data_IF_932225055705
#
_entry.id   IF_932225055705
#
_cell.length_a   1.000
_cell.length_b   1.000
_cell.length_c   1.000
_cell.angle_alpha   90.00
_cell.angle_beta   90.00
_cell.angle_gamma   90.00
#
_symmetry.space_group_name_H-M   'P 1'
#
loop_
_entity.id
_entity.type
_entity.pdbx_description
1 polymer ?
#
# COMPACT_ATOMS: atom_id res chain seq x y z
N UNK A 1 18.34 -6.04 -6.42
CA UNK A 1 16.85 -5.17 -7.01
C UNK A 1 16.07 -5.81 -6.70
N UNK A 2 14.84 -5.55 -5.59
CA UNK A 2 13.60 -5.87 -5.73
C UNK A 2 12.89 -5.92 -7.01
N UNK A 3 12.64 -6.53 -7.83
CA UNK A 3 11.17 -6.17 -9.02
C UNK A 3 9.92 -6.75 -8.47
N UNK A 4 9.21 -5.51 -8.24
CA UNK A 4 7.80 -5.62 -8.02
C UNK A 4 6.82 -6.07 -9.31
N UNK A 5 6.13 -6.73 -9.66
CA UNK A 5 5.19 -6.63 -11.08
C UNK A 5 4.13 -5.86 -10.47
N UNK A 6 3.96 -4.28 -10.86
CA UNK A 6 2.96 -3.46 -10.91
C UNK A 6 1.53 -4.12 -11.14
N UNK A 7 1.58 -5.04 -12.22
CA UNK A 7 0.26 -5.56 -12.38
C UNK A 7 -0.50 -6.73 -11.84
N UNK A 8 0.18 -6.81 -10.65
CA UNK A 8 -0.04 -7.96 -9.29
C UNK A 8 -0.38 -7.37 -8.40
N UNK A 9 0.11 -6.39 -8.14
CA UNK A 9 -0.25 -5.48 -6.98
C UNK A 9 -1.13 -4.01 -6.92
N UNK A 10 -1.21 -3.55 -8.29
CA UNK A 10 -2.49 -2.25 -8.79
C UNK A 10 -3.59 -2.62 -8.94
N UNK A 11 -4.54 -2.20 -8.99
CA UNK A 11 -5.73 -1.97 -9.98
C UNK A 11 -5.13 -1.89 -11.21
N UNK A 12 -6.00 -2.45 -12.15
CA UNK A 12 -5.82 -2.10 -13.51
C UNK A 12 -5.19 -0.63 -14.21
N UNK A 13 -6.13 0.24 -13.11
CA UNK A 13 -6.35 1.38 -13.61
C UNK A 13 -5.14 1.93 -13.00
N UNK A 14 -4.25 1.62 -12.83
CA UNK A 14 -3.03 2.51 -12.21
C UNK A 14 -1.75 1.45 -12.46
N UNK A 15 -1.81 0.23 -13.08
CA UNK A 15 -0.41 -0.50 -13.67
C UNK A 15 0.01 -0.23 -14.70
N UNK A 16 -0.04 1.15 -15.17
CA UNK A 16 0.54 1.87 -16.40
C UNK A 16 1.35 3.22 -15.31
N UNK A 17 0.73 3.62 -14.55
CA UNK A 17 1.18 4.62 -13.89
C UNK A 17 2.94 5.18 -13.49
N UNK A 18 2.78 6.23 -13.33
CA UNK A 18 4.47 6.25 -12.91
C UNK A 18 4.38 5.79 -11.13
N UNK A 19 5.63 5.95 -10.49
CA UNK A 19 5.36 5.63 -9.51
C UNK A 19 5.17 6.70 -8.30
N UNK A 20 5.64 7.86 -8.92
CA UNK A 20 5.18 8.75 -7.87
C UNK A 20 3.33 9.10 -7.99
N UNK A 21 2.79 9.28 -9.00
CA UNK A 21 1.50 8.86 -8.99
C UNK A 21 0.80 7.91 -8.31
N UNK A 22 1.36 6.62 -8.48
CA UNK A 22 1.01 5.30 -7.15
C UNK A 22 1.14 5.84 -5.97
N UNK A 23 2.10 6.45 -5.50
CA UNK A 23 2.27 6.82 -4.36
C UNK A 23 1.03 8.01 -3.81
N UNK A 24 0.89 8.90 -4.91
CA UNK A 24 -0.47 9.38 -4.71
C UNK A 24 -1.84 9.19 -4.59
N UNK A 25 -1.50 8.18 -4.98
CA UNK A 25 -2.76 7.45 -5.58
C UNK A 25 -3.91 6.64 -3.83
N UNK A 26 -5.38 6.75 -4.12
CA UNK A 26 -6.30 6.90 -3.04
C UNK A 26 -5.51 4.60 -2.62
N UNK A 27 -5.97 4.67 -1.54
CA UNK A 27 -5.34 2.94 -1.12
C UNK A 27 -6.50 2.13 -1.98
N UNK A 28 -7.26 2.41 -2.58
CA UNK A 28 -8.18 1.44 -3.19
C UNK A 28 -7.40 1.06 -5.03
N UNK A 29 -6.03 2.02 -4.99
CA UNK A 29 -5.51 1.50 -5.97
C UNK A 29 -4.73 0.65 -5.76
N UNK A 30 -4.38 -0.37 -4.35
CA UNK A 30 -4.16 -1.26 -4.48
C UNK A 30 -5.01 -2.56 -4.60
N UNK A 31 -4.38 -3.67 -5.55
CA UNK A 31 -5.37 -4.70 -6.00
C UNK A 31 -5.87 -5.11 -4.62
N UNK A 32 -7.27 -5.40 -4.95
CA UNK A 32 -7.90 -6.12 -3.36
C UNK A 32 -8.46 -5.18 -2.44
N UNK A 33 -8.25 -3.46 -2.40
CA UNK A 33 -8.60 -2.60 -1.26
C UNK A 33 -9.92 -2.24 -1.93
N UNK A 34 -10.99 -2.49 -1.49
CA UNK A 34 -12.10 -1.50 -2.07
C UNK A 34 -11.95 -0.38 -1.80
N UNK A 35 -12.68 0.54 -2.22
CA UNK A 35 -13.37 2.30 -1.74
C UNK A 35 -13.76 1.82 -0.08
N UNK A 36 -14.58 1.24 0.36
CA UNK A 36 -15.25 0.69 1.55
C UNK A 36 -14.00 0.73 2.65
N UNK A 37 -12.72 -0.36 2.10
CA UNK A 37 -11.38 -0.25 2.72
C UNK A 37 -10.87 0.65 3.13
N UNK A 38 -10.41 1.58 1.97
CA UNK A 38 -9.84 3.07 2.12
C UNK A 38 -9.90 4.06 3.02
N UNK A 39 -12.05 3.82 2.90
CA UNK A 39 -12.90 4.72 3.89
C UNK A 39 -12.22 4.45 5.25
N UNK A 40 -12.72 3.26 5.48
CA UNK A 40 -12.41 2.52 7.43
C UNK A 40 -10.86 2.89 7.42
N UNK A 41 -10.15 2.51 6.83
CA UNK A 41 -8.37 3.18 6.96
C UNK A 41 -8.64 4.91 6.87
N UNK A 42 -8.80 5.24 6.78
CA UNK A 42 -9.09 7.15 6.55
C UNK A 42 -9.87 7.61 8.53
N UNK A 43 -10.72 6.50 8.31
CA UNK A 43 -11.52 6.77 9.93
C UNK A 43 -11.15 6.25 10.69
N UNK A 44 -10.01 5.21 10.73
CA UNK A 44 -9.53 4.28 11.69
C UNK A 44 -8.09 5.10 12.53
N UNK A 45 -7.21 6.05 11.01
CA UNK A 45 -5.95 5.81 10.78
C UNK A 45 -5.51 7.39 10.24
N UNK A 46 -6.13 8.03 9.37
CA UNK A 46 -6.27 9.14 8.91
C UNK A 46 -5.18 8.74 7.28
N UNK A 47 -5.19 7.09 6.78
CA UNK A 47 -4.37 7.05 5.83
C UNK A 47 -5.47 7.26 4.69
N UNK A 48 -5.02 8.24 3.15
CA UNK A 48 -6.18 8.39 2.24
C UNK A 48 -5.07 7.68 1.27
N UNK A 49 -3.79 7.96 0.97
CA UNK A 49 -2.96 7.86 0.39
C UNK A 49 -2.14 6.17 0.07
N UNK A 50 -1.39 5.68 -0.64
CA UNK A 50 -0.42 4.36 -0.87
C UNK A 50 0.81 5.46 -0.07
N UNK A 51 0.78 6.22 0.14
CA UNK A 51 2.46 6.96 0.46
C UNK A 51 2.00 7.07 2.20
N UNK A 52 0.54 7.37 2.45
CA UNK A 52 0.19 7.39 3.84
C UNK A 52 0.41 6.15 4.38
N UNK A 53 -0.46 4.71 3.69
CA UNK A 53 -0.02 3.67 4.03
C UNK A 53 1.16 3.01 4.54
N UNK A 54 1.96 3.48 3.54
CA UNK A 54 3.84 2.86 3.74
C UNK A 54 4.10 3.53 4.75
N UNK A 55 3.67 4.89 5.16
CA UNK A 55 4.34 5.83 6.26
C UNK A 55 3.76 5.34 7.52
N UNK A 56 2.48 4.68 7.76
CA UNK A 56 1.58 4.14 9.17
C UNK A 56 2.67 3.35 9.75
N UNK A 57 3.30 3.85 11.11
CA UNK A 57 3.80 2.95 12.17
C UNK A 57 3.55 1.84 12.33
N UNK A 58 2.33 1.51 12.25
CA UNK A 58 1.73 0.16 12.48
C UNK A 58 2.20 -0.73 11.59
N UNK A 59 2.15 -0.18 10.19
CA UNK A 59 2.41 -1.09 8.60
C UNK A 59 4.07 -1.29 8.83
N UNK A 60 4.51 -0.45 9.02
CA UNK A 60 6.51 -0.48 9.05
C UNK A 60 6.75 -1.06 10.62
N UNK A 61 5.77 -1.41 11.56
CA UNK A 61 6.52 -2.54 12.76
C UNK A 61 5.84 -3.85 12.21
N UNK A 62 4.65 -4.17 11.79
CA UNK A 62 4.60 -5.28 10.98
C UNK A 62 5.60 -5.76 10.11
N UNK A 63 6.01 -5.06 9.31
CA UNK A 63 6.67 -5.44 8.01
C UNK A 63 8.06 -5.68 9.00
N UNK A 64 8.79 -5.04 9.87
CA UNK A 64 10.00 -5.02 10.18
C UNK A 64 9.73 -6.94 10.92
N UNK A 65 8.65 -7.06 12.00
CA UNK A 65 8.64 -8.16 12.59
C UNK A 65 8.46 -9.07 11.76
N UNK A 66 7.60 -9.51 10.32
CA UNK A 66 7.63 -10.39 9.79
C UNK A 66 9.40 -10.19 9.48
N UNK A 67 9.60 -9.61 8.60
CA UNK A 67 11.24 -9.70 8.27
C UNK A 67 12.19 -10.46 9.22
N UNK A 68 11.97 -9.98 10.76
CA UNK A 68 12.99 -10.63 11.54
C UNK A 68 12.70 -11.72 11.93
N UNK A 69 11.42 -12.60 11.39
CA UNK A 69 11.17 -13.65 11.41
C UNK A 69 11.76 -14.64 10.94
N UNK A 70 11.32 -14.05 9.08
CA UNK A 70 12.33 -14.62 7.94
C UNK A 70 13.75 -14.93 8.38
N UNK A 71 14.67 -13.54 8.57
CA UNK A 71 15.80 -13.86 8.95
C UNK A 71 16.33 -14.94 10.01
N UNK A 72 15.75 -15.38 10.83
CA UNK A 72 15.71 -16.84 11.54
C UNK A 72 16.36 -18.07 10.87
#
# INVERSE_FOLDING_TARGET
>A
MASIDLEKVLDKAWADKSLPEILAAPVSALKGVSERDGELLKEAFGVTTVADLAELKYVRWAQALAALNEAK
#
